data_IF_092216528028
#
_entry.id   IF_092216528028
#
_cell.length_a   1.000
_cell.length_b   1.000
_cell.length_c   1.000
_cell.angle_alpha   90.00
_cell.angle_beta   90.00
_cell.angle_gamma   90.00
#
_symmetry.space_group_name_H-M   'P 1'
#
loop_
_entity.id
_entity.type
_entity.pdbx_description
1 polymer ?
#
# COMPACT_ATOMS: atom_id res chain seq x y z
N UNK A 1 -14.37 -10.44 4.99
CA UNK A 1 -13.68 -9.84 5.47
C UNK A 1 -12.43 -9.65 5.37
N UNK A 2 -11.56 -8.79 4.95
CA UNK A 2 -10.17 -8.61 4.53
C UNK A 2 -9.67 -8.34 6.14
N UNK A 3 -8.24 -9.07 6.28
CA UNK A 3 -7.77 -8.92 7.66
C UNK A 3 -7.23 -7.04 7.67
N UNK A 4 -7.44 -6.85 6.26
CA UNK A 4 -6.26 -5.16 6.05
C UNK A 4 -7.21 -4.40 6.02
N UNK A 5 -8.38 -3.97 6.50
CA UNK A 5 -9.38 -2.66 6.34
C UNK A 5 -9.19 -1.51 5.74
N UNK A 6 -8.34 -0.60 6.59
CA UNK A 6 -7.57 0.83 5.86
C UNK A 6 -6.50 0.06 4.58
N UNK A 7 -6.30 -1.08 4.30
CA UNK A 7 -5.56 -0.98 3.31
C UNK A 7 -6.56 -1.45 2.06
N UNK A 8 -7.34 -2.25 2.22
CA UNK A 8 -9.05 -2.67 1.50
C UNK A 8 -9.35 -0.97 1.09
N UNK A 9 -9.61 -0.03 2.31
CA UNK A 9 -10.22 0.91 1.85
C UNK A 9 -9.14 2.21 0.95
N UNK A 10 -7.93 2.08 1.13
CA UNK A 10 -7.27 3.11 0.42
C UNK A 10 -7.25 2.60 -1.04
N UNK A 11 -7.07 1.34 -1.26
CA UNK A 11 -7.15 0.93 -2.86
C UNK A 11 -8.51 1.06 -3.19
N UNK A 12 -9.41 0.63 -2.80
CA UNK A 12 -10.83 0.98 -3.12
C UNK A 12 -11.14 2.72 -3.26
N UNK A 13 -10.24 3.33 -2.76
CA UNK A 13 -10.94 4.73 -2.99
C UNK A 13 -9.76 5.82 -3.25
N UNK A 14 -8.66 5.07 -3.64
CA UNK A 14 -7.72 5.79 -4.13
C UNK A 14 -7.43 5.32 -5.62
N UNK A 15 -7.19 4.32 -5.49
CA UNK A 15 -6.79 3.58 -6.91
C UNK A 15 -7.77 2.34 -7.78
N UNK A 16 -9.08 2.25 -7.13
CA UNK A 16 -10.00 1.66 -7.99
C UNK A 16 -10.30 2.52 -9.52
N UNK A 17 -10.14 1.85 -10.20
CA UNK A 17 -10.97 1.81 -11.67
C UNK A 17 -11.76 2.69 -12.04
N UNK A 18 -13.20 2.75 -11.23
CA UNK A 18 -14.25 3.06 -11.24
C UNK A 18 -14.18 4.68 -10.77
N UNK A 19 -13.05 5.03 -10.26
CA UNK A 19 -12.78 6.61 -9.99
C UNK A 19 -12.61 7.44 -11.32
N UNK A 20 -12.09 6.76 -12.12
CA UNK A 20 -11.50 7.09 -13.48
C UNK A 20 -10.07 8.14 -13.12
N UNK A 21 -9.39 8.19 -11.91
CA UNK A 21 -8.36 8.51 -11.87
C UNK A 21 -7.42 7.90 -12.59
N UNK A 22 -6.27 8.60 -13.08
CA UNK A 22 -4.65 8.27 -13.55
C UNK A 22 -3.75 7.62 -11.94
N UNK A 23 -3.23 6.80 -12.52
CA UNK A 23 -2.08 6.03 -11.21
C UNK A 23 -1.42 7.54 -10.31
N UNK A 24 -1.32 8.43 -11.10
CA UNK A 24 -0.83 9.48 -10.59
C UNK A 24 -1.47 11.04 -9.85
N UNK A 25 -2.65 10.39 -10.06
CA UNK A 25 -3.59 11.48 -9.45
C UNK A 25 -3.99 10.69 -8.21
N UNK A 26 -4.03 9.27 -8.14
CA UNK A 26 -4.42 8.29 -7.08
C UNK A 26 -3.10 8.64 -6.00
N UNK A 27 -2.34 8.72 -6.48
CA UNK A 27 -0.88 8.25 -5.95
C UNK A 27 -1.04 9.92 -5.28
N UNK A 28 -1.05 11.24 -5.55
CA UNK A 28 -1.21 12.35 -5.08
C UNK A 28 -2.41 12.54 -3.95
N UNK A 29 -3.56 11.85 -4.22
CA UNK A 29 -5.25 11.46 -2.96
C UNK A 29 -4.14 10.90 -2.11
N UNK A 30 -3.26 9.66 -2.16
CA UNK A 30 -2.89 8.65 -0.66
C UNK A 30 -2.15 9.77 0.21
N UNK A 31 -1.05 10.35 -1.35
CA UNK A 31 0.35 10.86 -0.30
C UNK A 31 -0.51 12.58 1.01
N UNK A 32 -1.82 13.38 0.22
CA UNK A 32 -2.40 14.40 0.88
C UNK A 32 -3.33 13.60 2.28
N UNK A 33 -3.57 12.18 2.11
CA UNK A 33 -4.02 10.97 3.12
C UNK A 33 -3.27 11.20 4.00
N UNK A 34 -1.99 10.99 3.63
CA UNK A 34 -0.54 10.55 4.98
C UNK A 34 -0.45 12.05 5.61
N UNK A 35 -1.08 12.97 5.37
CA UNK A 35 -0.85 14.30 6.03
C UNK A 35 -1.70 14.12 7.63
N UNK A 36 -2.40 13.22 7.52
CA UNK A 36 -3.53 13.29 8.78
C UNK A 36 -2.62 12.04 9.34
N UNK A 37 -2.03 12.52 10.88
CA UNK A 37 -1.10 11.64 11.36
C UNK A 37 -1.49 10.33 12.30
N UNK A 38 -3.31 10.58 12.39
CA UNK A 38 -3.88 9.28 13.19
C UNK A 38 -4.05 8.18 11.99
N UNK A 39 -4.68 8.94 10.59
CA UNK A 39 -5.06 7.51 9.50
C UNK A 39 -3.60 7.09 9.08
N UNK A 40 -2.14 8.15 9.10
CA UNK A 40 -1.13 7.52 8.67
C UNK A 40 -0.27 6.12 10.01
N UNK A 41 -0.58 6.82 11.15
CA UNK A 41 -0.06 5.81 11.89
C UNK A 41 -0.66 4.47 11.47
N UNK A 42 -2.25 4.31 11.29
CA UNK A 42 -3.12 3.13 11.47
C UNK A 42 -2.68 2.65 10.13
N UNK A 43 -3.12 3.38 8.91
CA UNK A 43 -2.05 2.47 7.67
C UNK A 43 -1.35 1.93 7.33
N UNK A 44 -0.07 2.60 7.75
CA UNK A 44 1.78 2.22 8.22
C UNK A 44 1.40 0.68 9.29
N UNK A 45 0.88 0.77 9.66
CA UNK A 45 0.58 -1.01 10.68
C UNK A 45 0.39 -2.00 9.76
N UNK A 46 -1.31 -1.59 9.31
CA UNK A 46 -1.68 -2.73 8.03
C UNK A 46 -0.63 -3.03 6.97
N UNK A 47 -0.04 -1.75 6.33
CA UNK A 47 1.00 -2.06 5.14
C UNK A 47 1.76 -2.85 6.10
N UNK A 48 2.24 -2.71 7.09
CA UNK A 48 3.66 -3.24 7.50
C UNK A 48 3.44 -4.66 7.71
N UNK A 49 2.01 -5.13 8.73
CA UNK A 49 1.92 -6.64 8.54
C UNK A 49 1.40 -7.31 7.23
N UNK A 50 1.02 -6.49 6.25
CA UNK A 50 0.73 -7.16 5.09
C UNK A 50 1.57 -7.57 4.54
N UNK A 51 2.74 -6.47 4.13
CA UNK A 51 4.38 -6.81 3.70
C UNK A 51 4.79 -8.29 4.22
N UNK A 52 5.00 -8.55 5.75
CA UNK A 52 5.29 -9.55 6.54
C UNK A 52 4.37 -10.90 6.94
N UNK A 53 3.25 -10.36 6.18
CA UNK A 53 2.60 -12.04 5.81
C UNK A 53 3.08 -12.52 4.80
N UNK A 54 3.48 -13.74 5.00
CA UNK A 54 3.88 -14.35 3.87
C UNK A 54 2.58 -15.12 3.41
N UNK A 55 1.65 -15.15 3.82
CA UNK A 55 -0.08 -15.95 3.51
C UNK A 55 -0.69 -14.76 2.64
N UNK A 56 -0.44 -13.34 2.84
CA UNK A 56 -1.25 -12.32 1.92
C UNK A 56 -0.52 -12.43 0.96
N UNK A 57 -1.40 -12.40 -0.28
CA UNK A 57 -1.24 -12.02 -1.57
C UNK A 57 -1.41 -11.00 -2.44
N UNK A 58 -0.18 -10.19 -2.69
CA UNK A 58 -0.96 -9.12 -3.55
C UNK A 58 -1.50 -9.16 -4.65
N UNK A 59 -0.61 -10.38 -5.30
CA UNK A 59 -1.74 -10.52 -6.64
C UNK A 59 -3.37 -10.82 -6.43
N UNK A 60 -3.53 -11.52 -5.79
CA UNK A 60 -4.58 -11.85 -5.30
C UNK A 60 -5.62 -10.18 -5.16
N UNK A 61 -5.26 -9.81 -4.18
CA UNK A 61 -5.64 -8.57 -3.48
C UNK A 61 -5.57 -7.42 -4.93
N UNK A 62 -4.49 -7.28 -5.88
CA UNK A 62 -4.59 -6.38 -6.93
C UNK A 62 -5.80 -6.49 -7.84
N UNK A 63 -5.66 -8.06 -7.88
CA UNK A 63 -7.11 -8.45 -9.00
C UNK A 63 -8.34 -8.49 -8.21
N UNK A 64 -8.59 -8.61 -7.11
CA UNK A 64 -10.09 -8.35 -6.50
C UNK A 64 -10.00 -6.99 -6.59
N UNK A 65 -9.10 -5.87 -6.50
CA UNK A 65 -9.67 -4.63 -6.83
C UNK A 65 -9.79 -4.18 -8.31
N UNK A 66 -9.16 -5.42 -9.04
CA UNK A 66 -9.43 -4.69 -10.58
C UNK A 66 -7.78 -3.42 -10.87
N UNK A 67 -6.69 -3.40 -9.77
CA UNK A 67 -5.93 -2.13 -10.47
C UNK A 67 -4.91 -2.66 -11.36
N UNK A 68 -4.53 -3.81 -10.84
CA UNK A 68 -3.17 -4.55 -11.23
C UNK A 68 -3.18 -5.83 -12.01
N UNK A 69 -2.87 -6.10 -12.87
CA UNK A 69 -2.67 -7.70 -13.65
C UNK A 69 -1.48 -8.08 -13.39
N UNK A 70 -0.99 -8.64 -12.52
CA UNK A 70 0.43 -9.10 -12.16
C UNK A 70 0.47 -10.57 -12.45
N UNK A 71 1.47 -10.79 -13.56
CA UNK A 71 1.72 -12.21 -13.81
C UNK A 71 2.60 -12.97 -12.48
N UNK A 72 3.06 -12.70 -11.71
CA UNK A 72 3.46 -13.53 -10.57
C UNK A 72 3.25 -12.42 -8.84
N UNK A 73 3.59 -13.19 -8.09
CA UNK A 73 3.08 -12.46 -6.51
C UNK A 73 4.53 -11.56 -6.36
N UNK A 74 5.77 -12.07 -6.81
CA UNK A 74 7.01 -11.10 -6.74
C UNK A 74 6.19 -9.57 -7.65
N UNK A 75 6.11 -9.21 -8.84
CA UNK A 75 5.89 -8.56 -9.34
C UNK A 75 4.64 -7.44 -8.50
N UNK A 76 3.81 -8.07 -8.13
CA UNK A 76 2.54 -7.98 -7.97
C UNK A 76 3.45 -7.47 -6.01
N UNK A 77 3.99 -7.29 -5.15
CA UNK A 77 5.04 -6.98 -4.22
C UNK A 77 5.50 -6.14 -4.47
N UNK A 78 6.63 -6.25 -5.69
CA UNK A 78 7.30 -4.71 -6.20
C UNK A 78 6.13 -3.41 -6.93
N UNK A 79 5.07 -4.08 -7.05
CA UNK A 79 3.88 -3.06 -7.68
C UNK A 79 3.66 -2.07 -6.19
N UNK A 80 3.54 -2.94 -5.32
CA UNK A 80 2.91 -2.83 -3.94
C UNK A 80 3.56 -1.82 -3.11
N UNK A 81 4.84 -2.07 -3.73
CA UNK A 81 6.15 -1.58 -3.05
C UNK A 81 6.44 0.23 -3.35
N UNK A 82 5.95 0.16 -4.93
CA UNK A 82 6.09 1.55 -5.02
C UNK A 82 4.77 2.49 -5.14
N UNK A 83 3.66 1.90 -4.96
CA UNK A 83 2.20 2.63 -5.15
C UNK A 83 1.89 2.72 -3.49
N UNK A 84 1.89 1.90 -2.45
CA UNK A 84 1.77 1.86 -1.53
C UNK A 84 2.70 2.33 -0.24
N UNK A 85 4.04 1.69 -0.21
CA UNK A 85 5.48 1.68 0.78
C UNK A 85 6.35 3.03 0.09
N UNK A 86 6.49 3.28 -0.84
CA UNK A 86 7.20 4.05 -1.19
C UNK A 86 6.76 5.68 -0.67
N UNK A 87 5.81 5.95 -1.12
CA UNK A 87 4.66 7.22 -0.71
C UNK A 87 4.76 7.49 1.34
N UNK A 88 4.74 6.29 1.65
CA UNK A 88 4.53 5.67 3.07
C UNK A 88 5.89 6.55 3.54
N UNK A 89 6.93 6.03 3.17
CA UNK A 89 8.03 5.94 3.58
C UNK A 89 8.78 7.59 2.95
N UNK A 90 8.48 7.94 1.86
CA UNK A 90 8.97 9.59 1.78
C UNK A 90 8.17 10.64 2.66
N UNK A 91 6.90 9.88 3.50
CA UNK A 91 6.60 10.96 4.96
C UNK A 91 7.29 10.56 5.89
N UNK A 92 8.21 9.62 5.87
CA UNK A 92 9.31 10.05 7.48
C UNK A 92 9.04 8.91 8.23
N UNK A 93 7.94 8.08 8.02
CA UNK A 93 8.13 6.96 9.20
C UNK A 93 9.23 5.81 9.31
N UNK A 94 10.15 5.69 10.05
CA UNK A 94 11.52 4.98 10.10
C UNK A 94 10.57 3.49 10.08
N UNK A 95 10.63 2.83 8.81
CA UNK A 95 10.36 1.60 8.48
C UNK A 95 11.42 0.59 9.72
N UNK A 96 10.90 -0.17 10.06
CA UNK A 96 11.79 -0.98 11.07
C UNK A 96 11.81 -2.62 9.82
N UNK A 97 12.57 -2.25 8.61
CA UNK A 97 13.07 -3.78 7.86
C UNK A 97 13.73 -4.40 8.41
N UNK A 98 14.43 -4.38 9.76
CA UNK A 98 14.95 -5.11 10.41
C UNK A 98 16.71 -5.47 9.42
N UNK A 99 17.03 -4.47 8.74
CA UNK A 99 18.63 -3.96 8.61
C UNK A 99 18.75 -3.20 9.64
N UNK A 100 20.08 -3.75 10.07
CA UNK A 100 20.83 -3.10 10.81
C UNK A 100 21.44 -2.02 10.61
N UNK A 101 20.50 -0.48 10.87
CA UNK A 101 21.54 0.56 10.49
C UNK A 101 22.45 0.61 11.51
N UNK A 102 23.40 0.00 11.63
CA UNK A 102 25.42 0.69 12.05
C UNK A 102 24.59 2.47 12.21
N UNK A 103 24.96 2.89 12.85
CA UNK A 103 25.07 4.41 13.59
C UNK A 103 25.94 4.41 14.98
#
# INVERSE_FOLDING_TARGET
>A
MSKFKLLDYLIGSVYAVDLGLSEDEGQGLYVRMLANVDWRSRISEEINLAFLDTNFSWKAFFDEHGLYAADSEREARIYAEKIILEPLRSKGEKWDDGSLTNG
#
